data_IF_138954386443
#
_entry.id   IF_138954386443
#
_cell.length_a   1.000
_cell.length_b   1.000
_cell.length_c   1.000
_cell.angle_alpha   90.00
_cell.angle_beta   90.00
_cell.angle_gamma   90.00
#
_symmetry.space_group_name_H-M   'P 1'
#
loop_
_entity.id
_entity.type
_entity.pdbx_description
1 polymer ?
#
# COMPACT_ATOMS: atom_id res chain seq x y z
N UNK A 1 -3.93 16.97 -56.79
CA UNK A 1 -4.17 15.18 -57.51
C UNK A 1 -2.97 14.69 -58.16
N UNK A 2 -1.97 15.13 -58.01
CA UNK A 2 -0.77 14.68 -58.70
C UNK A 2 0.64 14.84 -57.67
N UNK A 3 0.52 13.66 -56.22
CA UNK A 3 1.25 13.19 -55.19
C UNK A 3 2.30 12.51 -55.84
N UNK A 4 2.79 11.50 -56.88
CA UNK A 4 3.44 10.95 -57.44
C UNK A 4 2.87 9.63 -56.58
N UNK A 5 2.40 9.32 -55.63
CA UNK A 5 1.69 8.25 -54.75
C UNK A 5 0.08 7.81 -55.05
N UNK A 6 -0.64 6.42 -54.82
CA UNK A 6 -1.71 6.30 -55.46
C UNK A 6 -2.24 4.57 -54.43
N UNK A 7 -3.36 5.25 -54.06
CA UNK A 7 -3.87 3.25 -53.52
C UNK A 7 -3.59 2.35 -54.11
N UNK A 8 -2.90 1.27 -53.63
CA UNK A 8 -2.33 -0.08 -53.83
C UNK A 8 -3.00 -0.86 -52.86
N UNK A 9 -4.39 -1.16 -53.06
CA UNK A 9 -5.35 -1.96 -52.34
C UNK A 9 -5.61 -1.84 -50.74
N UNK A 10 -6.19 -3.03 -50.45
CA UNK A 10 -6.30 -2.66 -48.67
C UNK A 10 -5.76 -3.90 -48.25
N UNK A 11 -5.53 -4.16 -46.51
CA UNK A 11 -5.13 -5.34 -46.07
C UNK A 11 -6.45 -5.63 -45.10
N UNK A 12 -6.96 -6.72 -44.03
CA UNK A 12 -7.68 -7.15 -43.55
C UNK A 12 -6.90 -6.99 -42.09
N UNK A 13 -7.66 -6.29 -41.31
CA UNK A 13 -7.33 -6.27 -39.80
C UNK A 13 -8.57 -6.53 -39.31
N UNK A 14 -8.42 -7.17 -38.33
CA UNK A 14 -9.36 -7.53 -36.96
C UNK A 14 -8.85 -6.56 -35.92
N UNK A 15 -10.20 -6.21 -35.34
CA UNK A 15 -9.21 -5.07 -33.84
C UNK A 15 -10.79 -5.81 -32.63
N UNK A 16 -10.25 -6.23 -32.04
CA UNK A 16 -11.14 -6.34 -30.61
C UNK A 16 -11.65 -4.91 -30.20
N UNK A 17 -12.71 -4.64 -29.84
CA UNK A 17 -13.37 -3.61 -29.10
C UNK A 17 -14.18 -4.03 -28.03
N UNK A 18 -14.50 -2.90 -27.13
CA UNK A 18 -15.98 -3.42 -26.25
C UNK A 18 -17.00 -3.85 -26.92
N UNK A 19 -17.45 -3.12 -28.61
CA UNK A 19 -18.48 -3.88 -29.39
C UNK A 19 -18.72 -4.68 -30.13
N UNK A 20 -17.53 -5.48 -29.37
CA UNK A 20 -17.38 -7.02 -30.62
C UNK A 20 -16.12 -6.76 -31.53
N UNK A 21 -15.56 -7.80 -32.57
CA UNK A 21 -14.94 -7.55 -33.55
C UNK A 21 -15.15 -7.03 -34.34
N UNK A 22 -14.11 -5.87 -35.16
CA UNK A 22 -14.21 -5.07 -36.27
C UNK A 22 -13.61 -5.58 -37.47
N UNK A 23 -13.99 -5.67 -38.59
CA UNK A 23 -13.12 -6.31 -39.36
C UNK A 23 -12.89 -4.74 -40.33
N UNK A 24 -11.73 -4.50 -40.46
CA UNK A 24 -11.28 -3.23 -41.28
C UNK A 24 -11.01 -3.70 -42.81
N UNK A 25 -11.26 -3.14 -43.47
CA UNK A 25 -10.50 -2.90 -44.66
C UNK A 25 -8.96 -1.88 -44.73
N UNK A 26 -8.03 -1.97 -44.03
CA UNK A 26 -7.07 -1.17 -44.30
C UNK A 26 -6.39 -0.39 -45.31
N UNK A 27 -6.67 0.67 -46.02
CA UNK A 27 -5.83 0.94 -47.31
C UNK A 27 -4.09 0.98 -47.11
N UNK A 28 -3.44 1.02 -48.43
CA UNK A 28 -2.71 1.15 -48.44
C UNK A 28 -1.97 1.69 -50.00
N UNK A 29 -0.87 2.32 -49.51
CA UNK A 29 -0.38 3.26 -51.18
C UNK A 29 0.66 2.62 -51.35
N UNK A 30 1.08 3.16 -52.76
CA UNK A 30 2.12 2.07 -53.15
C UNK A 30 3.25 2.49 -52.85
N UNK A 31 4.01 3.77 -52.02
CA UNK A 31 4.89 4.12 -51.26
C UNK A 31 5.23 3.41 -49.95
N UNK A 32 4.38 2.91 -49.47
CA UNK A 32 4.33 2.75 -47.95
C UNK A 32 4.23 4.21 -47.15
N UNK A 33 4.02 4.95 -47.57
CA UNK A 33 4.19 6.28 -46.66
C UNK A 33 2.40 6.62 -46.14
N UNK A 34 1.03 6.01 -46.48
CA UNK A 34 0.02 6.37 -45.85
C UNK A 34 0.03 5.42 -44.70
N UNK A 35 -0.25 6.17 -43.20
CA UNK A 35 -0.19 5.67 -41.97
C UNK A 35 -1.53 6.20 -41.09
N UNK A 36 -2.47 4.76 -41.36
CA UNK A 36 -3.76 5.54 -41.15
C UNK A 36 -3.89 5.95 -39.31
N UNK A 37 -4.69 6.86 -39.17
CA UNK A 37 -4.74 7.14 -37.77
C UNK A 37 -5.70 6.99 -36.86
N UNK A 38 -6.94 5.97 -37.55
CA UNK A 38 -8.00 5.68 -36.87
C UNK A 38 -7.53 4.70 -35.71
N UNK A 39 -6.75 3.86 -36.10
CA UNK A 39 -6.43 2.32 -35.39
C UNK A 39 -5.15 2.14 -35.18
N UNK A 40 -4.11 2.93 -34.06
CA UNK A 40 -3.11 2.18 -33.63
C UNK A 40 -2.44 1.21 -34.27
N UNK A 41 -1.44 1.26 -34.87
CA UNK A 41 -0.39 0.37 -35.45
C UNK A 41 -0.16 -0.58 -34.53
N UNK A 42 -0.51 -1.97 -34.68
CA UNK A 42 0.45 -3.22 -34.02
C UNK A 42 -0.99 -3.29 -33.08
N UNK A 43 -1.91 -2.41 -32.28
CA UNK A 43 -2.97 -2.72 -31.44
C UNK A 43 -3.99 -3.30 -31.86
N UNK A 44 -4.37 -4.74 -31.06
CA UNK A 44 -5.43 -5.86 -31.50
C UNK A 44 -6.58 -5.77 -30.40
N UNK A 45 -6.20 -4.78 -29.70
CA UNK A 45 -7.29 -4.46 -28.60
C UNK A 45 -7.54 -3.17 -28.51
N UNK A 46 -8.71 -2.55 -27.48
CA UNK A 46 -8.98 -1.10 -27.48
C UNK A 46 -8.37 -0.84 -26.51
N UNK A 47 -8.13 0.97 -26.23
CA UNK A 47 -7.58 1.00 -24.61
C UNK A 47 -8.49 0.87 -23.63
N UNK A 48 -9.16 1.06 -23.83
CA UNK A 48 -11.05 0.67 -22.75
C UNK A 48 -11.15 -0.35 -22.38
N UNK A 49 -10.71 -1.84 -23.04
CA UNK A 49 -10.39 -3.05 -22.85
C UNK A 49 -9.75 -3.17 -21.90
N UNK A 50 -8.48 -2.90 -22.02
CA UNK A 50 -7.12 -3.21 -21.36
C UNK A 50 -7.22 -2.64 -20.28
N UNK A 51 -8.16 -0.88 -19.94
CA UNK A 51 -8.35 -0.61 -18.92
C UNK A 51 -9.17 -1.11 -18.15
N UNK A 52 -10.40 -1.92 -18.59
CA UNK A 52 -11.10 -2.67 -18.00
C UNK A 52 -10.67 -3.90 -17.22
N UNK A 53 -9.55 -4.77 -18.01
CA UNK A 53 -9.01 -5.62 -17.22
C UNK A 53 -8.35 -5.48 -16.20
N UNK A 54 -7.64 -3.98 -16.58
CA UNK A 54 -6.58 -3.59 -15.37
C UNK A 54 -7.38 -3.09 -13.96
N UNK A 55 -8.49 -2.98 -14.04
CA UNK A 55 -9.39 -2.48 -13.38
C UNK A 55 -9.88 -3.86 -12.56
N UNK A 56 -10.67 -4.53 -13.25
CA UNK A 56 -10.83 -5.46 -12.90
C UNK A 56 -9.71 -6.59 -11.91
N UNK A 57 -8.64 -6.26 -12.49
CA UNK A 57 -7.27 -7.08 -11.46
C UNK A 57 -6.71 -6.24 -10.39
N UNK A 58 -6.98 -4.87 -10.13
CA UNK A 58 -6.85 -4.66 -9.27
C UNK A 58 -8.28 -3.93 -7.91
N UNK A 59 -9.34 -5.10 -8.24
CA UNK A 59 -9.95 -5.22 -7.71
C UNK A 59 -10.23 -6.72 -7.33
N UNK A 60 -8.47 -7.41 -7.23
CA UNK A 60 -8.46 -8.73 -6.47
C UNK A 60 -8.97 -9.70 -7.75
N UNK A 61 -9.83 -9.60 -8.99
CA UNK A 61 -10.42 -10.29 -9.57
C UNK A 61 -9.21 -11.69 -10.45
N UNK A 62 -9.56 -12.45 -10.33
CA UNK A 62 -8.34 -13.56 -10.80
C UNK A 62 -8.34 -13.55 -12.71
N UNK A 63 -7.18 -13.64 -13.41
CA UNK A 63 -6.91 -13.72 -14.70
C UNK A 63 -8.02 -14.63 -15.48
N UNK A 64 -8.34 -15.31 -15.00
CA UNK A 64 -9.69 -16.69 -15.35
C UNK A 64 -10.75 -16.38 -15.31
N UNK A 65 -10.87 -15.12 -14.06
CA UNK A 65 -12.55 -14.69 -14.19
C UNK A 65 -12.95 -13.82 -14.82
N UNK A 66 -11.92 -12.68 -15.19
CA UNK A 66 -11.70 -11.65 -15.78
C UNK A 66 -11.70 -11.75 -17.23
N UNK A 67 -11.04 -12.90 -17.71
CA UNK A 67 -11.27 -13.59 -19.05
C UNK A 67 -12.75 -14.40 -19.15
N UNK A 68 -13.59 -15.14 -18.39
CA UNK A 68 -14.49 -15.09 -18.63
C UNK A 68 -15.65 -14.01 -18.44
N UNK A 69 -15.75 -12.78 -17.98
CA UNK A 69 -16.40 -11.76 -17.75
C UNK A 69 -16.12 -11.24 -19.47
N UNK A 70 -14.79 -10.78 -19.52
CA UNK A 70 -14.87 -10.35 -21.08
C UNK A 70 -15.51 -11.06 -21.82
N UNK A 71 -15.36 -12.24 -21.92
CA UNK A 71 -15.78 -13.86 -23.13
C UNK A 71 -17.43 -13.16 -22.93
N UNK A 72 -17.84 -13.23 -21.76
CA UNK A 72 -19.35 -13.00 -21.35
C UNK A 72 -20.18 -11.75 -21.93
N UNK A 73 -19.43 -10.70 -21.94
CA UNK A 73 -19.70 -9.06 -22.12
C UNK A 73 -19.84 -9.06 -23.80
N UNK A 74 -18.53 -8.86 -24.07
CA UNK A 74 -17.87 -8.77 -25.15
C UNK A 74 -17.62 -9.93 -26.26
N UNK A 75 -18.70 -10.98 -26.44
CA UNK A 75 -18.22 -12.14 -26.71
C UNK A 75 -16.62 -12.52 -27.48
N UNK A 76 -15.42 -12.09 -26.82
CA UNK A 76 -14.00 -12.12 -27.29
C UNK A 76 -13.69 -13.45 -26.14
N UNK A 77 -12.88 -14.41 -26.73
CA UNK A 77 -11.79 -15.40 -25.90
C UNK A 77 -10.90 -14.86 -25.88
N UNK A 78 -10.67 -14.63 -24.41
CA UNK A 78 -9.07 -14.39 -24.01
C UNK A 78 -8.12 -15.64 -23.21
N UNK A 79 -7.72 -16.59 -23.54
CA UNK A 79 -6.77 -16.91 -22.99
C UNK A 79 -6.10 -16.37 -21.45
N UNK A 80 -6.00 -17.10 -20.27
CA UNK A 80 -5.61 -16.30 -19.27
C UNK A 80 -3.99 -15.73 -19.27
N UNK A 81 -3.32 -16.52 -20.51
CA UNK A 81 -1.93 -16.31 -20.88
C UNK A 81 -2.02 -14.91 -21.94
N UNK A 82 -3.01 -14.49 -22.23
CA UNK A 82 -3.27 -13.20 -22.91
C UNK A 82 -3.53 -12.16 -22.03
N UNK A 83 -4.12 -12.07 -21.00
CA UNK A 83 -4.74 -11.95 -19.95
C UNK A 83 -3.45 -11.53 -18.86
N UNK A 84 -2.70 -12.19 -18.80
CA UNK A 84 -1.15 -12.14 -18.24
C UNK A 84 -0.62 -10.91 -18.85
N UNK A 85 -0.61 -11.39 -20.21
CA UNK A 85 0.65 -10.24 -20.58
C UNK A 85 -0.36 -9.01 -20.79
N UNK A 86 -1.29 -8.92 -20.99
CA UNK A 86 -2.44 -7.48 -20.53
C UNK A 86 -1.45 -6.70 -19.32
N UNK A 87 -1.32 -7.31 -18.62
CA UNK A 87 -0.97 -6.91 -16.97
C UNK A 87 0.07 -7.17 -16.98
N UNK A 88 1.57 -7.65 -18.01
CA UNK A 88 2.49 -7.32 -17.96
C UNK A 88 3.63 -5.89 -18.29
N UNK A 89 2.24 -4.86 -18.34
CA UNK A 89 2.54 -3.50 -18.39
C UNK A 89 2.93 -2.66 -16.89
N UNK A 90 2.18 -3.47 -16.01
CA UNK A 90 2.57 -3.25 -14.83
C UNK A 90 4.26 -3.74 -14.41
N UNK A 91 4.97 -4.28 -14.91
CA UNK A 91 6.26 -4.85 -14.63
C UNK A 91 6.98 -3.38 -14.56
N UNK A 92 6.22 -2.25 -15.62
CA UNK A 92 7.06 -1.46 -15.61
C UNK A 92 6.59 -0.41 -14.49
N UNK A 93 5.24 -0.23 -14.07
CA UNK A 93 4.72 0.38 -13.36
C UNK A 93 5.80 -0.16 -11.66
N UNK A 94 6.39 -1.30 -11.14
CA UNK A 94 6.69 -1.85 -10.23
C UNK A 94 7.84 -1.11 -10.38
N UNK A 95 8.75 -1.43 -11.34
CA UNK A 95 10.00 -0.54 -11.61
C UNK A 95 9.72 0.89 -11.30
N UNK A 96 8.95 1.53 -11.94
CA UNK A 96 8.70 3.30 -11.71
C UNK A 96 8.69 3.38 -10.64
N UNK A 97 7.62 2.34 -9.99
CA UNK A 97 6.99 2.56 -8.50
C UNK A 97 8.55 2.77 -7.51
N UNK A 98 9.25 1.98 -7.42
CA UNK A 98 10.67 1.05 -6.87
C UNK A 98 11.83 2.78 -7.15
N UNK A 99 11.99 2.87 -8.38
CA UNK A 99 12.53 4.05 -8.25
C UNK A 99 12.47 5.39 -8.33
N UNK A 100 11.17 5.64 -8.54
CA UNK A 100 10.73 7.19 -8.02
C UNK A 100 11.56 7.81 -7.17
N UNK A 101 11.87 9.26 -7.53
CA UNK A 101 11.94 10.29 -6.35
C UNK A 101 10.76 10.48 -5.66
N UNK A 102 11.16 10.72 -4.24
CA UNK A 102 10.45 10.85 -3.23
C UNK A 102 10.62 12.17 -3.06
N UNK A 103 9.63 12.44 -2.19
CA UNK A 103 9.82 13.85 -1.40
C UNK A 103 10.98 14.41 -0.35
N UNK A 104 11.74 15.06 -0.01
CA UNK A 104 12.56 15.50 0.94
C UNK A 104 12.18 15.45 2.68
N UNK A 105 10.94 15.77 2.28
CA UNK A 105 10.51 16.02 3.66
C UNK A 105 9.22 15.18 3.83
N UNK A 106 8.78 14.78 5.30
CA UNK A 106 7.22 13.80 5.80
C UNK A 106 7.04 14.54 7.02
N UNK A 107 6.31 14.96 7.21
CA UNK A 107 5.34 14.91 8.55
C UNK A 107 5.53 13.53 9.67
N UNK A 108 4.75 12.74 8.43
CA UNK A 108 4.93 11.30 9.36
C UNK A 108 5.00 10.39 8.33
N UNK A 109 5.59 9.12 8.84
CA UNK A 109 5.52 7.73 8.11
C UNK A 109 5.08 6.64 9.11
N UNK A 110 4.17 6.01 8.51
CA UNK A 110 3.38 5.17 9.06
C UNK A 110 4.33 3.64 8.70
N UNK A 111 4.61 3.20 9.59
CA UNK A 111 5.40 1.24 8.97
C UNK A 111 4.49 0.64 9.60
N UNK A 112 3.59 -0.48 9.03
CA UNK A 112 3.21 -1.74 9.58
C UNK A 112 3.00 -2.93 8.20
N UNK A 113 2.80 -4.13 9.08
CA UNK A 113 3.19 -5.12 7.84
C UNK A 113 1.34 -5.86 8.02
N UNK A 114 1.63 -6.30 6.60
CA UNK A 114 0.05 -7.24 6.72
C UNK A 114 1.00 -8.36 6.04
N UNK A 115 0.03 -9.76 6.28
CA UNK A 115 0.29 -11.02 5.45
C UNK A 115 -0.56 -11.65 4.56
N UNK A 116 -0.13 -11.63 3.61
CA UNK A 116 -0.91 -12.35 2.57
C UNK A 116 -0.55 -13.96 1.86
N UNK A 117 -1.26 -14.76 1.58
CA UNK A 117 -0.76 -15.76 1.06
C UNK A 117 -0.08 -15.91 -0.43
N UNK A 118 1.19 -16.30 -0.32
CA UNK A 118 2.07 -16.68 -1.97
C UNK A 118 2.25 -17.76 -1.67
N UNK A 119 2.46 -18.49 -3.38
CA UNK A 119 3.22 -19.91 -3.60
C UNK A 119 4.35 -19.56 -4.01
N UNK A 120 5.65 -19.76 -3.25
CA UNK A 120 7.27 -20.23 -3.49
C UNK A 120 6.73 -21.56 -3.57
N UNK A 121 7.67 -22.68 -3.09
CA UNK A 121 7.55 -23.87 -2.55
C UNK A 121 6.46 -24.28 -2.65
N UNK A 122 5.73 -23.85 -1.32
CA UNK A 122 4.89 -24.42 -0.76
C UNK A 122 4.02 -22.88 -0.24
N UNK A 123 2.46 -22.79 -0.62
CA UNK A 123 1.73 -21.86 0.12
C UNK A 123 2.10 -21.72 1.65
N UNK A 124 2.30 -20.07 1.63
CA UNK A 124 2.72 -19.83 3.29
C UNK A 124 2.29 -18.16 3.45
N UNK A 125 1.92 -17.38 4.39
CA UNK A 125 1.61 -16.60 4.27
C UNK A 125 2.70 -15.30 4.35
N UNK A 126 3.33 -14.58 3.22
CA UNK A 126 4.52 -13.52 3.54
C UNK A 126 4.41 -12.41 4.18
N UNK A 127 4.95 -11.60 4.87
CA UNK A 127 4.80 -10.53 5.55
C UNK A 127 5.28 -9.33 4.60
N UNK A 128 4.58 -8.57 4.31
CA UNK A 128 4.08 -7.17 3.90
C UNK A 128 4.29 -5.92 4.19
N UNK A 129 5.70 -5.82 3.95
CA UNK A 129 5.91 -4.45 5.18
C UNK A 129 5.81 -3.42 4.09
N UNK A 130 5.05 -2.42 4.86
CA UNK A 130 4.44 -0.66 3.92
C UNK A 130 4.85 0.03 4.72
N UNK A 131 5.70 1.12 4.18
CA UNK A 131 5.24 2.47 4.35
C UNK A 131 4.95 3.25 3.84
N UNK A 132 3.86 4.15 4.73
CA UNK A 132 3.04 5.51 3.66
C UNK A 132 3.65 6.73 4.64
N UNK A 133 3.84 7.45 3.56
CA UNK A 133 4.21 9.08 4.41
C UNK A 133 2.65 10.10 4.05
N UNK A 134 2.78 10.80 4.90
CA UNK A 134 2.27 12.18 4.93
C UNK A 134 2.91 12.98 4.74
N UNK A 135 3.02 14.17 3.48
CA UNK A 135 3.82 15.20 3.39
C UNK A 135 3.24 16.60 4.31
N UNK A 136 3.90 17.30 4.36
CA UNK A 136 3.38 18.57 5.58
C UNK A 136 2.56 19.21 4.44
N UNK A 137 1.60 19.43 3.61
CA UNK A 137 0.22 19.41 2.77
C UNK A 137 -0.43 19.18 3.37
N UNK A 138 -0.27 17.87 3.91
CA UNK A 138 -1.76 16.84 4.57
C UNK A 138 -1.77 15.70 3.83
N UNK A 139 -0.58 15.70 2.14
CA UNK A 139 -1.20 14.63 1.25
C UNK A 139 -0.69 13.12 1.52
N UNK A 140 -1.23 12.03 1.14
CA UNK A 140 -0.55 10.83 1.95
C UNK A 140 -0.33 9.59 0.47
N UNK A 141 0.92 9.34 0.42
CA UNK A 141 1.16 8.46 -0.81
C UNK A 141 1.86 6.92 0.25
N UNK A 142 1.94 5.60 -0.40
CA UNK A 142 2.47 4.72 -0.44
C UNK A 142 4.01 5.15 -0.49
N UNK A 143 5.30 4.87 0.18
CA UNK A 143 6.40 5.25 0.08
C UNK A 143 7.32 4.01 -0.55
N UNK A 144 7.12 2.90 0.17
CA UNK A 144 8.14 1.75 -0.16
C UNK A 144 7.40 0.62 0.45
N UNK A 145 7.45 -0.65 0.33
CA UNK A 145 7.35 -2.21 0.45
C UNK A 145 8.21 -2.95 0.23
N UNK A 146 8.00 -3.77 1.23
CA UNK A 146 8.89 -5.30 1.04
C UNK A 146 8.14 -6.56 1.18
N UNK A 147 8.14 -7.46 0.64
CA UNK A 147 7.44 -8.56 0.70
C UNK A 147 9.04 -9.89 1.21
N UNK A 148 8.61 -10.66 2.61
CA UNK A 148 9.62 -11.52 2.99
C UNK A 148 8.70 -12.79 3.83
N UNK A 149 9.12 -13.52 4.37
CA UNK A 149 8.80 -14.53 5.14
C UNK A 149 8.02 -14.33 6.38
N UNK A 150 8.73 -13.44 7.17
CA UNK A 150 8.17 -12.78 8.36
C UNK A 150 8.86 -11.13 8.48
N UNK A 151 8.04 -10.99 9.14
CA UNK A 151 8.38 -9.57 10.25
C UNK A 151 9.51 -9.66 10.77
N UNK A 152 10.45 -8.72 10.20
CA UNK A 152 12.34 -8.90 10.95
C UNK A 152 12.35 -7.06 10.87
N UNK A 153 13.65 -6.87 11.68
CA UNK A 153 13.97 -5.51 11.42
C UNK A 153 14.44 -5.08 10.59
N UNK A 154 15.47 -6.15 9.95
CA UNK A 154 16.11 -6.06 8.62
C UNK A 154 15.86 -5.52 7.46
N UNK A 155 14.43 -6.15 7.71
CA UNK A 155 13.77 -5.75 5.95
C UNK A 155 12.88 -4.28 6.29
N UNK A 156 12.81 -3.44 7.40
CA UNK A 156 12.59 -2.38 8.17
C UNK A 156 13.58 -1.50 7.54
N UNK A 157 15.15 -2.05 8.10
CA UNK A 157 16.27 -1.24 7.87
C UNK A 157 16.50 -0.98 6.25
N UNK A 158 16.35 -2.54 5.61
CA UNK A 158 16.39 -2.11 4.02
C UNK A 158 15.10 -0.75 3.62
N UNK A 159 14.37 -1.10 3.76
CA UNK A 159 12.85 -0.03 3.76
C UNK A 159 13.77 1.54 4.11
N UNK A 160 14.05 1.62 5.41
CA UNK A 160 14.43 3.03 5.25
C UNK A 160 15.73 3.29 4.93
N UNK A 161 16.88 2.41 4.25
CA UNK A 161 17.44 2.72 3.76
C UNK A 161 16.99 2.85 2.07
N UNK A 162 16.14 2.41 1.51
CA UNK A 162 15.07 2.83 0.29
C UNK A 162 14.61 4.30 0.24
N UNK A 163 14.07 4.53 1.22
CA UNK A 163 13.93 5.85 2.03
C UNK A 163 14.88 6.89 0.97
N UNK A 164 16.30 6.72 1.92
CA UNK A 164 16.82 7.69 1.96
C UNK A 164 17.49 8.05 0.48
N UNK A 165 17.64 6.38 0.08
CA UNK A 165 18.65 6.62 -1.21
C UNK A 165 17.47 7.16 -2.51
N UNK A 166 15.72 6.93 -2.08
CA UNK A 166 15.05 8.03 -3.12
C UNK A 166 14.55 9.11 -2.58
N UNK A 167 15.64 9.87 -1.31
CA UNK A 167 15.34 11.30 -1.69
C UNK A 167 15.01 11.82 -0.01
N UNK A 168 13.89 10.68 0.94
CA UNK A 168 13.71 11.31 2.03
C UNK A 168 14.76 12.22 3.26
N UNK A 169 14.57 12.66 3.15
CA UNK A 169 15.92 13.44 3.91
C UNK A 169 15.10 13.79 5.53
N UNK A 170 14.09 14.66 5.63
CA UNK A 170 13.48 14.66 6.44
C UNK A 170 12.01 14.22 7.06
N UNK A 171 12.05 13.73 8.46
CA UNK A 171 11.06 12.83 8.60
C UNK A 171 10.42 13.28 9.96
N UNK A 172 9.41 14.22 10.55
CA UNK A 172 9.74 14.93 11.73
C UNK A 172 8.91 13.35 12.97
N UNK A 173 7.96 12.69 12.05
CA UNK A 173 7.55 11.59 13.09
C UNK A 173 7.60 10.66 12.38
N UNK A 174 7.97 9.04 12.86
CA UNK A 174 8.21 7.56 12.43
C UNK A 174 6.95 7.11 13.38
N UNK A 175 5.56 6.20 12.90
CA UNK A 175 4.65 5.43 13.93
C UNK A 175 4.66 4.10 13.48
N UNK A 176 5.05 3.40 14.34
CA UNK A 176 4.91 1.70 14.32
C UNK A 176 4.02 1.06 15.17
N UNK A 177 4.09 -0.19 14.91
CA UNK A 177 2.84 -1.39 15.58
C UNK A 177 4.10 -1.31 17.11
N UNK A 178 5.70 -0.99 16.99
CA UNK A 178 6.78 -1.44 18.25
C UNK A 178 7.20 -2.61 18.10
N UNK A 179 7.49 -3.23 16.68
CA UNK A 179 8.77 -4.09 16.08
C UNK A 179 9.69 -3.74 17.73
N UNK A 180 10.53 -4.85 18.60
CA UNK A 180 11.57 -4.88 19.05
C UNK A 180 12.81 -4.01 17.97
N UNK A 181 13.38 -3.08 18.13
CA UNK A 181 14.67 -2.38 17.81
C UNK A 181 14.15 -1.66 16.34
N UNK A 182 12.94 -1.56 16.14
CA UNK A 182 12.10 -0.63 15.37
C UNK A 182 12.86 1.08 15.46
N UNK A 183 12.89 2.03 16.98
CA UNK A 183 13.28 2.72 17.23
C UNK A 183 14.56 3.10 17.26
N UNK A 184 15.72 2.02 17.66
CA UNK A 184 17.12 1.93 17.35
C UNK A 184 17.35 2.01 15.78
N UNK A 185 16.53 1.54 15.31
CA UNK A 185 16.52 1.35 13.82
C UNK A 185 16.37 2.83 13.11
N UNK A 186 15.26 3.37 13.13
CA UNK A 186 14.58 4.63 13.02
C UNK A 186 15.89 5.70 13.27
N UNK A 187 16.15 5.41 14.69
CA UNK A 187 17.15 6.64 15.54
C UNK A 187 18.32 6.47 14.40
N UNK A 188 19.42 5.52 13.92
CA UNK A 188 20.10 5.16 13.08
C UNK A 188 19.78 6.03 12.04
N UNK A 189 19.30 6.04 11.17
CA UNK A 189 18.95 6.36 9.79
C UNK A 189 18.16 7.68 9.64
N UNK A 190 17.68 8.15 10.54
CA UNK A 190 16.99 9.38 10.77
C UNK A 190 17.05 10.23 12.32
N UNK A 191 18.50 10.55 12.66
CA UNK A 191 18.27 10.59 13.94
C UNK A 191 17.93 12.20 14.37
N UNK A 192 17.01 12.97 13.58
CA UNK A 192 16.21 13.66 14.13
C UNK A 192 15.01 13.31 13.59
N UNK A 193 14.62 12.44 13.37
CA UNK A 193 12.94 12.08 13.58
C UNK A 193 12.70 11.66 15.09
N UNK A 194 11.28 11.87 15.45
CA UNK A 194 10.64 11.44 16.59
C UNK A 194 10.23 9.77 16.07
N UNK A 195 9.82 9.24 17.34
CA UNK A 195 9.25 7.82 17.11
C UNK A 195 8.09 7.49 18.41
N UNK A 196 7.23 6.62 17.62
CA UNK A 196 6.02 6.91 18.42
C UNK A 196 5.63 5.06 18.19
N UNK A 197 5.59 4.52 19.47
CA UNK A 197 4.60 3.25 19.77
C UNK A 197 2.93 3.21 19.35
N UNK A 198 2.32 3.16 17.99
CA UNK A 198 1.12 2.76 18.00
C UNK A 198 0.38 2.50 19.84
N UNK A 199 -0.18 3.37 20.22
CA UNK A 199 -1.10 3.44 21.73
C UNK A 199 -2.02 1.90 21.26
N UNK A 200 -2.51 1.82 19.84
CA UNK A 200 -3.50 1.10 19.65
C UNK A 200 -3.48 -0.74 19.59
N UNK A 201 -1.93 -0.70 19.04
CA UNK A 201 -1.06 -1.88 19.48
C UNK A 201 -0.86 -2.49 20.72
N UNK A 202 -0.17 -1.25 21.42
CA UNK A 202 -0.29 -1.34 22.86
C UNK A 202 -1.33 -1.93 23.55
N UNK A 203 -2.45 -1.31 23.57
CA UNK A 203 -3.52 -1.71 23.96
C UNK A 203 -4.05 -3.26 23.69
N UNK A 204 -3.88 -3.59 22.32
CA UNK A 204 -4.21 -5.29 22.15
C UNK A 204 -3.35 -6.05 22.76
N UNK A 205 -2.31 -5.65 22.82
CA UNK A 205 -0.83 -6.08 23.74
C UNK A 205 -1.08 -6.79 25.10
N UNK A 206 -1.53 -5.02 25.84
CA UNK A 206 -2.05 -5.60 27.21
C UNK A 206 -3.58 -6.29 27.33
N UNK A 207 -4.39 -6.57 26.31
CA UNK A 207 -5.33 -7.24 26.19
C UNK A 207 -5.45 -9.06 26.19
N UNK A 208 -4.09 -9.05 25.30
CA UNK A 208 -3.25 -10.47 25.28
C UNK A 208 -2.80 -10.86 26.50
N UNK A 209 -2.36 -9.96 27.40
CA UNK A 209 -1.67 -10.37 28.20
C UNK A 209 -2.06 -10.22 29.90
N UNK A 210 -3.45 -10.05 29.76
CA UNK A 210 -4.51 -10.00 31.19
C UNK A 210 -5.31 -10.79 30.95
N UNK A 211 -5.94 -11.31 32.04
CA UNK A 211 -6.81 -12.26 32.42
C UNK A 211 -8.37 -11.71 31.68
N UNK A 212 -9.08 -12.78 31.00
CA UNK A 212 -10.32 -12.22 30.00
C UNK A 212 -11.28 -11.58 30.99
N UNK A 213 -11.31 -11.76 32.39
CA UNK A 213 -11.93 -10.87 33.30
C UNK A 213 -11.45 -9.50 33.68
N UNK A 214 -10.48 -9.12 33.24
CA UNK A 214 -9.73 -8.29 33.46
C UNK A 214 -9.56 -7.39 32.50
N UNK A 215 -9.82 -7.75 31.25
CA UNK A 215 -9.74 -7.05 29.92
C UNK A 215 -10.01 -5.73 29.24
N UNK A 216 -11.78 -5.72 29.94
CA UNK A 216 -11.93 -4.20 29.46
C UNK A 216 -11.61 -3.40 30.86
N UNK A 217 -11.60 -3.84 31.95
CA UNK A 217 -11.05 -2.65 33.03
C UNK A 217 -9.77 -1.78 32.45
N UNK A 218 -8.68 -2.92 32.48
CA UNK A 218 -7.49 -2.41 31.89
C UNK A 218 -7.19 -2.30 30.75
N UNK A 219 -7.84 -2.31 29.43
CA UNK A 219 -8.20 -1.67 28.79
C UNK A 219 -8.51 -0.42 28.23
N UNK A 220 -9.60 -0.10 29.42
CA UNK A 220 -10.24 1.34 29.58
C UNK A 220 -9.08 2.08 30.31
N UNK A 221 -9.10 1.53 31.39
CA UNK A 221 -7.50 2.67 32.04
C UNK A 221 -7.08 2.85 31.39
N UNK A 222 -6.40 1.95 30.51
CA UNK A 222 -5.12 2.60 29.45
C UNK A 222 -5.40 3.03 28.43
N UNK A 223 -6.58 3.57 27.87
CA UNK A 223 -7.31 4.31 27.06
C UNK A 223 -7.37 6.07 27.76
N UNK A 224 -7.06 5.89 28.96
CA UNK A 224 -7.08 7.08 29.54
C UNK A 224 -6.06 8.08 29.80
N UNK A 225 -4.65 6.90 29.08
CA UNK A 225 -3.73 7.22 29.65
C UNK A 225 -3.52 8.49 28.23
N UNK A 226 -3.81 7.26 26.75
CA UNK A 226 -3.36 8.34 25.54
C UNK A 226 -4.90 8.67 25.04
N UNK A 227 -5.64 8.94 25.67
CA UNK A 227 -7.16 10.37 24.92
C UNK A 227 -6.92 11.35 26.70
N UNK A 228 -5.92 11.42 27.36
CA UNK A 228 -5.72 12.64 28.28
C UNK A 228 -5.56 14.13 27.44
N UNK A 229 -6.20 15.31 27.86
CA UNK A 229 -6.43 16.28 27.31
C UNK A 229 -4.84 16.86 27.33
N UNK A 230 -3.53 16.40 27.90
CA UNK A 230 -2.62 17.00 28.07
C UNK A 230 -1.37 15.70 28.35
N UNK A 231 -0.45 15.73 27.69
CA UNK A 231 0.68 14.72 28.41
C UNK A 231 1.51 15.13 29.99
N UNK A 232 1.06 15.74 30.65
CA UNK A 232 0.89 16.01 31.89
C UNK A 232 -0.39 15.39 32.51
N UNK A 233 -1.48 15.11 32.12
CA UNK A 233 -2.33 14.22 32.75
C UNK A 233 -2.19 13.08 31.83
N UNK A 234 -1.68 12.59 30.99
CA UNK A 234 -1.15 11.39 30.05
C UNK A 234 0.05 10.51 31.60
N UNK A 235 0.70 11.34 31.51
CA UNK A 235 1.85 11.06 32.68
C UNK A 235 1.10 10.38 34.03
N UNK A 236 0.10 11.33 34.81
CA UNK A 236 -0.85 11.20 35.82
C UNK A 236 -1.32 9.97 35.51
N UNK A 237 -2.27 9.66 34.93
CA UNK A 237 -3.09 8.67 34.22
C UNK A 237 -2.23 7.76 34.03
N UNK A 238 -0.74 7.15 33.47
CA UNK A 238 -0.08 6.29 33.34
C UNK A 238 0.24 5.78 34.56
N UNK A 239 0.68 7.02 35.90
CA UNK A 239 1.04 6.97 37.02
C UNK A 239 0.19 6.05 37.79
N UNK A 240 -1.41 6.36 37.88
CA UNK A 240 -2.72 5.74 38.17
C UNK A 240 -2.81 4.36 37.61
N UNK A 241 -3.09 4.05 36.11
CA UNK A 241 -2.64 2.65 35.74
C UNK A 241 -1.80 1.70 36.06
N UNK A 242 -0.56 2.45 36.77
CA UNK A 242 0.45 1.25 37.23
C UNK A 242 0.46 0.84 38.87
N UNK A 243 -0.06 1.96 39.38
CA UNK A 243 -0.49 1.66 40.96
C UNK A 243 -1.64 0.81 40.69
N UNK A 244 -2.32 0.82 40.39
CA UNK A 244 -3.95 0.04 40.16
C UNK A 244 -3.31 -1.26 39.68
N UNK A 245 -2.28 -1.66 38.57
CA UNK A 245 -2.50 -3.00 38.16
C UNK A 245 -0.83 -3.49 38.19
N UNK A 246 0.10 -2.75 39.03
CA UNK A 246 1.33 -3.50 39.43
C UNK A 246 1.67 -4.94 39.91
N UNK A 247 0.53 -4.97 41.07
CA UNK A 247 0.93 -6.05 41.70
C UNK A 247 -0.25 -7.55 40.98
N UNK A 248 -1.05 -7.24 39.95
CA UNK A 248 -1.70 -8.35 39.05
C UNK A 248 -0.74 -8.42 38.22
N UNK A 249 0.03 -7.58 37.39
CA UNK A 249 0.43 -7.34 36.30
C UNK A 249 1.87 -6.83 36.09
N UNK A 250 2.44 -7.23 36.82
CA UNK A 250 3.76 -6.28 37.01
C UNK A 250 4.96 -6.12 35.86
N UNK A 251 4.83 -7.18 35.10
CA UNK A 251 5.28 -6.96 33.85
C UNK A 251 5.11 -5.58 32.28
N UNK A 252 3.69 -6.83 32.30
CA UNK A 252 3.19 -5.66 31.82
C UNK A 252 3.26 -4.06 32.21
N UNK A 253 2.63 -3.50 33.23
CA UNK A 253 3.05 -2.40 33.75
C UNK A 253 4.44 -1.48 33.49
N UNK A 254 6.09 -2.69 33.72
CA UNK A 254 7.03 -2.18 33.92
C UNK A 254 6.97 -1.86 32.08
N UNK A 255 6.25 -2.92 31.22
CA UNK A 255 6.76 -2.88 29.64
C UNK A 255 6.08 -1.10 29.33
N UNK A 256 5.24 -0.48 30.02
CA UNK A 256 4.27 0.74 29.64
C UNK A 256 5.05 1.55 30.25
N UNK A 257 5.98 1.55 31.37
CA UNK A 257 6.49 2.72 32.18
C UNK A 257 7.91 2.95 31.62
N UNK A 258 8.64 1.42 30.68
CA UNK A 258 9.70 1.45 30.30
C UNK A 258 9.64 2.22 28.47
N UNK A 259 8.44 2.02 28.47
CA UNK A 259 8.10 2.92 26.68
C UNK A 259 8.03 4.35 26.55
N UNK A 260 9.60 4.61 26.47
CA UNK A 260 9.49 6.30 26.42
C UNK A 260 8.83 6.64 25.01
N UNK A 261 8.55 5.98 24.07
CA UNK A 261 7.73 6.43 22.73
C UNK A 261 6.35 6.56 23.01
N UNK A 262 5.77 6.06 23.90
CA UNK A 262 4.17 5.92 24.06
C UNK A 262 3.26 7.10 24.29
N UNK A 263 3.83 8.40 24.53
CA UNK A 263 3.32 9.55 24.39
C UNK A 263 4.28 10.74 23.83
N UNK A 264 4.75 9.97 22.73
CA UNK A 264 5.20 11.24 22.22
C UNK A 264 4.53 12.09 21.15
N UNK A 265 3.42 11.34 20.53
CA UNK A 265 2.59 12.40 19.80
C UNK A 265 2.02 13.63 20.64
N UNK A 266 1.81 13.33 21.68
CA UNK A 266 1.71 14.82 22.93
C UNK A 266 2.36 16.20 22.43
N UNK A 267 4.05 16.02 21.89
CA UNK A 267 4.82 16.99 21.71
C UNK A 267 4.55 17.81 20.23
N UNK A 268 3.43 16.64 19.81
CA UNK A 268 2.82 17.61 18.43
C UNK A 268 1.34 18.14 18.56
N UNK A 269 1.36 18.68 17.72
CA UNK A 269 -0.29 19.93 17.84
C UNK A 269 -1.66 19.15 17.60
N UNK A 270 -2.40 19.61 18.69
CA UNK A 270 -3.80 18.78 19.19
C UNK A 270 -4.38 18.54 17.57
N UNK A 271 -4.04 19.21 16.65
CA UNK A 271 -5.02 19.18 15.79
C UNK A 271 -4.24 17.67 14.95
N UNK A 272 -3.21 17.17 15.14
CA UNK A 272 -2.80 15.86 14.40
C UNK A 272 -2.89 14.95 15.76
N UNK A 273 -2.97 14.85 16.57
CA UNK A 273 -2.27 14.02 17.44
C UNK A 273 -3.52 12.30 17.57
N UNK A 274 -4.67 12.71 16.91
CA UNK A 274 -5.98 11.89 16.67
C UNK A 274 -5.31 10.98 15.86
N UNK A 275 -4.35 11.02 14.87
CA UNK A 275 -4.42 10.78 13.70
C UNK A 275 -2.65 10.07 13.87
N UNK A 276 -2.06 10.79 14.47
CA UNK A 276 -0.31 9.91 15.02
C UNK A 276 -0.05 8.61 16.12
N UNK A 277 -1.06 8.84 17.09
CA UNK A 277 -0.92 7.95 18.68
C UNK A 277 -1.14 6.60 17.57
N UNK A 278 -1.72 6.39 16.81
CA UNK A 278 -2.08 5.51 16.18
C UNK A 278 -1.74 4.96 14.74
N UNK A 279 -1.65 3.68 14.41
CA UNK A 279 -1.51 3.40 12.73
C UNK A 279 -2.44 3.12 11.96
N UNK A 280 -3.90 3.54 12.98
CA UNK A 280 -5.32 3.68 11.79
C UNK A 280 -5.35 3.27 10.95
N UNK A 281 -4.26 4.44 10.45
CA UNK A 281 -4.45 5.14 8.69
C UNK A 281 -4.00 3.67 8.13
N UNK A 282 -2.72 3.60 8.40
CA UNK A 282 -1.87 1.80 7.81
C UNK A 282 -3.07 0.89 7.41
N UNK A 283 -3.27 0.48 8.71
CA UNK A 283 -4.26 -0.40 8.68
C UNK A 283 -5.28 -0.47 8.66
N UNK A 284 -6.20 0.98 8.02
CA UNK A 284 -7.26 1.02 7.19
C UNK A 284 -6.88 0.42 5.33
N UNK A 285 -5.38 1.02 4.80
CA UNK A 285 -5.23 0.64 3.94
C UNK A 285 -4.75 -0.96 3.75
N UNK A 286 -4.88 -1.78 4.86
CA UNK A 286 -4.06 -2.55 4.90
C UNK A 286 -5.36 -3.68 4.88
N UNK A 287 -6.73 -3.13 5.13
CA UNK A 287 -7.31 -3.99 5.28
C UNK A 287 -8.11 -4.39 3.85
N UNK A 288 -7.70 -3.48 3.48
CA UNK A 288 -8.75 -2.81 1.65
C UNK A 288 -7.33 -4.12 1.03
N UNK A 289 -5.90 -3.62 0.88
CA UNK A 289 -5.10 -5.18 -0.18
C UNK A 289 -5.51 -5.97 0.57
N UNK A 290 -5.93 -6.65 1.95
CA UNK A 290 -6.55 -8.13 2.35
C UNK A 290 -7.77 -7.98 1.75
N UNK A 291 -8.63 -7.28 1.89
CA UNK A 291 -10.05 -7.73 0.92
C UNK A 291 -9.95 -8.37 -0.31
N UNK A 292 -8.75 -7.70 -0.88
CA UNK A 292 -9.16 -7.64 -2.67
C UNK A 292 -7.88 -9.03 -2.64
N UNK A 293 -7.05 -9.12 -1.83
CA UNK A 293 -5.98 -10.52 -2.11
C UNK A 293 -6.81 -11.60 -1.87
N UNK A 294 -7.64 -11.57 -0.84
CA UNK A 294 -8.02 -12.80 -0.39
C UNK A 294 -9.61 -13.17 -1.54
N UNK A 295 -10.02 -12.46 -2.44
CA UNK A 295 -10.22 -12.98 -3.41
C UNK A 295 -9.21 -13.67 -4.24
N UNK A 296 -8.42 -13.73 -4.24
CA UNK A 296 -7.55 -14.80 -5.40
C UNK A 296 -7.01 -15.76 -4.53
N UNK A 297 -7.28 -15.69 -3.42
CA UNK A 297 -7.03 -17.16 -2.22
C UNK A 297 -4.92 -17.23 -2.28
N UNK A 298 -4.50 -17.25 -2.96
CA UNK A 298 -3.12 -16.57 -3.18
C UNK A 298 -2.35 -16.33 -4.40
N UNK A 299 -1.23 -15.64 -3.92
CA UNK A 299 -0.47 -15.47 -5.53
C UNK A 299 0.18 -16.46 -5.77
N UNK A 300 0.33 -16.92 -6.87
CA UNK A 300 0.79 -17.71 -8.06
C UNK A 300 3.01 -17.99 -7.52
N UNK A 301 3.15 -16.45 -7.60
CA UNK A 301 4.61 -15.80 -7.39
C UNK A 301 4.62 -14.86 -6.96
N UNK A 302 5.42 -14.14 -6.73
CA UNK A 302 5.71 -12.75 -6.21
C UNK A 302 5.88 -11.79 -7.19
N UNK A 303 5.90 -11.72 -8.21
CA UNK A 303 5.68 -11.00 -9.19
C UNK A 303 4.11 -10.41 -9.86
N UNK A 304 3.56 -11.77 -9.55
CA UNK A 304 2.17 -11.55 -9.29
C UNK A 304 1.57 -10.97 -8.37
N UNK A 305 2.11 -11.26 -6.98
CA UNK A 305 1.56 -10.31 -6.16
C UNK A 305 2.34 -8.66 -5.79
N UNK A 306 3.51 -8.47 -6.20
CA UNK A 306 4.20 -6.80 -6.39
C UNK A 306 3.23 -5.93 -7.52
N UNK A 307 2.64 -6.42 -8.55
CA UNK A 307 2.12 -5.75 -9.58
C UNK A 307 0.79 -5.94 -8.96
N UNK A 308 -0.15 -6.62 -8.12
CA UNK A 308 -0.94 -6.25 -7.46
C UNK A 308 -0.80 -5.45 -6.14
N UNK A 309 0.06 -5.41 -5.59
CA UNK A 309 0.54 -4.23 -4.58
C UNK A 309 0.63 -3.35 -4.62
N UNK A 310 1.75 -3.17 -6.16
CA UNK A 310 2.11 -1.82 -6.88
C UNK A 310 1.06 -1.26 -7.24
N UNK A 311 -0.31 -1.49 -8.37
CA UNK A 311 -1.69 -1.17 -8.46
C UNK A 311 -2.46 -0.50 -7.24
N UNK A 312 -2.47 -1.51 -6.31
CA UNK A 312 -3.27 -0.46 -5.28
C UNK A 312 -2.74 0.53 -4.77
N UNK A 313 -1.47 0.33 -4.29
CA UNK A 313 -0.69 1.74 -3.55
C UNK A 313 -1.00 2.96 -5.18
N UNK A 314 -0.57 2.46 -5.96
CA UNK A 314 -1.42 3.86 -7.24
C UNK A 314 -2.13 4.20 -7.17
N UNK A 315 -3.38 3.18 -7.00
CA UNK A 315 -4.72 4.03 -6.65
C UNK A 315 -4.97 4.56 -5.66
N UNK A 316 -4.55 4.28 -4.37
CA UNK A 316 -4.26 4.70 -2.86
C UNK A 316 -3.75 6.30 -3.30
N UNK A 317 -2.00 6.31 -4.20
CA UNK A 317 -1.50 7.13 -4.33
C UNK A 317 -2.47 8.29 -4.77
N UNK A 318 -3.05 8.17 -6.22
CA UNK A 318 -3.98 8.89 -6.67
C UNK A 318 -5.11 9.35 -6.49
N UNK A 319 -5.80 8.73 -5.53
CA UNK A 319 -7.18 9.10 -4.75
C UNK A 319 -6.74 10.08 -3.59
N UNK A 320 -5.60 9.98 -2.69
CA UNK A 320 -5.22 11.12 -1.73
C UNK A 320 -3.90 12.41 -2.67
N UNK A 321 -3.88 12.14 -3.61
CA UNK A 321 -3.31 13.70 -4.50
C UNK A 321 -4.26 14.55 -4.56
N UNK A 322 -3.78 15.55 -3.95
CA UNK A 322 -4.28 17.14 -4.00
C UNK A 322 -5.52 16.78 -2.60
N UNK A 323 -5.85 15.64 -1.44
CA UNK A 323 -6.36 15.49 -0.98
C UNK A 323 -5.67 16.24 0.97
N UNK A 324 -5.67 17.01 1.54
CA UNK A 324 -5.11 17.11 2.89
C UNK A 324 -6.06 16.00 3.81
N UNK A 325 -4.59 15.67 4.62
CA UNK A 325 -5.22 14.59 6.11
C UNK A 325 -5.54 15.85 7.13
N UNK A 326 -6.74 15.33 7.91
CA UNK A 326 -7.39 15.96 9.11
C UNK A 326 -6.33 16.46 9.95
N UNK A 327 -5.92 17.72 9.89
CA UNK A 327 -5.11 18.70 11.15
C UNK A 327 -3.58 18.73 10.45
N UNK A 328 -3.34 17.88 9.44
CA UNK A 328 -2.16 18.52 8.94
C UNK A 328 -1.84 19.56 7.85
#
# INVERSE_FOLDING_TARGET
>A
FNTGNSRNGSYDRTVKTEYGELHLQIPRDRNGEFKQQTVPAYRRTNDTLEETVIHLFRKGITMSEIADLIEKMYGHHYTPQTMSNMTKSFTEEVTSFKERELHDRYAAIYMDATYIPLKRKTVAKEAIHIAVGIRPDGSKEVLSYAIAPTESITIWEEILIDLQERGVKNVLLFITDGLKGMAGAVQRFYPKARFQHCCVHVSRNISHKVRVDDRKEVCDDFKMVYQASSKKAALEARGAFAEKWKTSYPKMVESILSNDYLLTFYDFPLAIRKSIYSTNLIESFNKQIKKYSHRKEQFQNEESMERFLVSSFDTYNQKFLGRSHKGF
#
